data_IF_578994520259
#
_entry.id   IF_578994520259
#
_cell.length_a   1.000
_cell.length_b   1.000
_cell.length_c   1.000
_cell.angle_alpha   90.00
_cell.angle_beta   90.00
_cell.angle_gamma   90.00
#
_symmetry.space_group_name_H-M   'P 1'
#
loop_
_entity.id
_entity.type
_entity.pdbx_description
1 polymer ?
#
# COMPACT_ATOMS: atom_id res chain seq x y z
N UNK A 1 -3.88 -12.11 -15.37
CA UNK A 1 -2.83 -10.39 -14.62
C UNK A 1 -2.17 -9.85 -15.62
N UNK A 2 -2.78 -8.48 -15.45
CA UNK A 2 -1.60 -7.37 -15.86
C UNK A 2 -0.33 -6.99 -14.92
N UNK A 3 0.44 -6.77 -14.95
CA UNK A 3 1.60 -5.85 -15.04
C UNK A 3 2.19 -5.08 -15.97
N UNK A 4 2.23 -3.47 -15.18
CA UNK A 4 2.40 -2.31 -15.47
C UNK A 4 3.35 -1.78 -14.47
N UNK A 5 4.27 -0.66 -14.82
CA UNK A 5 5.19 0.02 -14.01
C UNK A 5 4.37 1.08 -13.64
N UNK A 6 4.15 2.14 -13.21
CA UNK A 6 3.54 3.54 -12.89
C UNK A 6 5.17 4.17 -12.22
N UNK A 7 6.23 3.90 -12.28
CA UNK A 7 7.51 4.31 -11.70
C UNK A 7 6.86 5.11 -10.16
N UNK A 8 6.14 4.81 -9.42
CA UNK A 8 5.97 5.45 -8.10
C UNK A 8 5.05 6.83 -8.04
N UNK A 9 4.08 6.90 -8.95
CA UNK A 9 3.40 8.26 -9.59
C UNK A 9 2.12 7.64 -9.57
N UNK A 10 1.54 8.28 -8.59
CA UNK A 10 -0.15 7.78 -8.76
C UNK A 10 -1.06 8.11 -10.26
N UNK A 11 -0.70 9.37 -10.48
CA UNK A 11 -1.21 10.30 -12.28
C UNK A 11 -0.76 8.69 -13.00
N UNK A 12 0.57 8.32 -13.04
CA UNK A 12 0.58 7.02 -14.00
C UNK A 12 -0.22 5.73 -13.36
N UNK A 13 -0.39 5.60 -11.96
CA UNK A 13 -0.93 4.13 -11.81
C UNK A 13 -2.70 4.36 -12.15
N UNK A 14 -2.97 5.41 -11.68
CA UNK A 14 -4.48 5.92 -12.21
C UNK A 14 -4.72 6.19 -13.87
N UNK A 15 -3.86 6.40 -14.73
CA UNK A 15 -3.98 6.20 -16.06
C UNK A 15 -3.82 4.89 -16.89
N UNK A 16 -3.16 4.09 -16.22
CA UNK A 16 -2.56 2.75 -16.69
C UNK A 16 -4.56 1.58 -15.73
N UNK A 17 -4.53 2.03 -14.76
CA UNK A 17 -6.10 1.60 -13.88
C UNK A 17 -7.23 1.94 -15.10
N UNK A 18 -7.12 2.99 -15.64
CA UNK A 18 -7.78 3.77 -16.60
C UNK A 18 -7.84 3.12 -17.59
N UNK A 19 -6.97 3.21 -18.14
CA UNK A 19 -6.67 1.69 -19.22
C UNK A 19 -7.31 0.93 -19.42
N UNK A 20 -6.79 -0.25 -18.54
CA UNK A 20 -7.65 -1.27 -18.21
C UNK A 20 -9.02 -1.61 -18.23
N UNK A 21 -9.72 -0.95 -17.27
CA UNK A 21 -10.56 -0.58 -17.38
C UNK A 21 -12.01 -0.20 -18.55
N UNK A 22 -11.26 0.41 -19.73
CA UNK A 22 -11.19 1.12 -21.11
C UNK A 22 -11.52 0.00 -21.95
N UNK A 23 -10.38 -0.93 -21.64
CA UNK A 23 -10.05 -2.05 -22.95
C UNK A 23 -11.69 -3.09 -22.36
N UNK A 24 -11.97 -2.81 -21.37
CA UNK A 24 -13.47 -4.06 -21.14
C UNK A 24 -12.32 -5.15 -20.05
N UNK A 25 -11.43 -5.50 -19.75
CA UNK A 25 -10.75 -6.27 -18.96
C UNK A 25 -11.08 -5.96 -17.38
N UNK A 26 -11.31 -7.43 -17.54
CA UNK A 26 -12.43 -7.31 -15.94
C UNK A 26 -10.92 -8.11 -14.93
N UNK A 27 -11.02 -7.44 -13.65
CA UNK A 27 -10.54 -7.81 -11.98
C UNK A 27 -10.97 -7.39 -11.20
N UNK A 28 -10.44 -7.85 -9.75
CA UNK A 28 -11.08 -7.94 -8.55
C UNK A 28 -9.81 -7.71 -7.39
N UNK A 29 -8.81 -7.49 -7.90
CA UNK A 29 -7.56 -6.80 -7.32
C UNK A 29 -6.54 -6.28 -7.79
N UNK A 30 -6.59 -5.23 -6.76
CA UNK A 30 -5.32 -4.26 -7.53
C UNK A 30 -4.06 -4.01 -6.61
N UNK A 31 -3.03 -4.27 -6.44
CA UNK A 31 -2.20 -4.76 -5.79
C UNK A 31 -0.73 -3.46 -6.07
N UNK A 32 -0.25 -2.54 -5.55
CA UNK A 32 -0.17 -1.75 -5.82
C UNK A 32 1.30 -1.97 -5.13
N UNK A 33 2.32 -1.59 -5.64
CA UNK A 33 3.50 -1.57 -4.73
C UNK A 33 3.92 -0.53 -3.79
N UNK A 34 3.33 0.63 -3.48
CA UNK A 34 3.14 1.42 -2.71
C UNK A 34 1.64 2.30 -2.72
N UNK A 35 1.50 3.07 -1.48
CA UNK A 35 -0.22 3.73 -1.57
C UNK A 35 0.20 4.68 -2.24
N UNK A 36 1.10 5.45 -2.97
CA UNK A 36 0.74 6.78 -3.83
C UNK A 36 -0.04 5.89 -4.82
N UNK A 37 0.84 4.69 -5.37
CA UNK A 37 -0.33 4.20 -6.58
C UNK A 37 -1.30 3.56 -6.28
N UNK A 38 -1.23 2.76 -5.02
CA UNK A 38 -2.50 2.96 -5.21
C UNK A 38 -3.64 3.85 -4.74
N UNK A 39 -3.06 4.72 -4.20
CA UNK A 39 -4.90 6.17 -4.36
C UNK A 39 -4.56 6.10 -5.93
N UNK A 40 -3.65 6.31 -7.01
CA UNK A 40 -3.91 6.64 -7.97
C UNK A 40 -4.87 5.69 -8.73
N UNK A 41 -4.76 4.60 -8.72
CA UNK A 41 -5.46 3.28 -8.95
C UNK A 41 -6.73 3.49 -8.22
N UNK A 42 -6.90 3.90 -7.26
CA UNK A 42 -8.39 3.71 -6.85
C UNK A 42 -9.35 5.01 -7.26
N UNK A 43 -8.31 6.32 -7.76
CA UNK A 43 -9.13 7.34 -8.37
C UNK A 43 -9.84 6.96 -9.46
N UNK A 44 -9.31 5.91 -10.54
CA UNK A 44 -9.60 5.61 -11.66
C UNK A 44 -11.20 5.18 -11.28
N UNK A 45 -10.84 4.07 -10.32
CA UNK A 45 -11.68 2.82 -9.97
C UNK A 45 -13.42 3.92 -9.12
N UNK A 46 -13.08 4.81 -8.82
CA UNK A 46 -13.79 6.05 -8.68
C UNK A 46 -14.85 6.48 -9.41
N UNK A 47 -13.99 6.91 -10.53
CA UNK A 47 -14.03 7.71 -11.86
C UNK A 47 -15.14 7.12 -12.61
N UNK A 48 -14.96 5.47 -12.43
CA UNK A 48 -15.63 4.41 -13.32
C UNK A 48 -16.95 3.82 -12.43
N UNK A 49 -16.72 4.27 -11.35
CA UNK A 49 -18.18 3.42 -10.40
C UNK A 49 -17.88 2.16 -10.22
N UNK A 50 -16.70 1.95 -10.18
CA UNK A 50 -16.16 0.78 -9.40
C UNK A 50 -16.31 0.24 -7.75
N UNK A 51 -17.08 -0.37 -7.47
CA UNK A 51 -16.90 -0.50 -5.95
C UNK A 51 -15.57 -1.36 -5.60
N UNK A 52 -15.11 -0.67 -4.56
CA UNK A 52 -13.76 -1.28 -3.60
C UNK A 52 -13.34 -1.41 -2.16
N UNK A 53 -12.83 -1.88 -1.91
CA UNK A 53 -12.47 -2.33 -0.73
C UNK A 53 -13.24 -3.59 0.05
N UNK A 54 -13.48 -3.45 1.31
CA UNK A 54 -13.88 -4.70 2.37
C UNK A 54 -15.56 -5.10 1.91
N UNK A 55 -15.94 -6.04 1.17
CA UNK A 55 -16.76 -6.39 1.04
C UNK A 55 -17.20 -6.13 -0.57
N UNK A 56 -16.59 -5.42 -0.93
CA UNK A 56 -16.39 -4.67 -2.64
C UNK A 56 -16.31 -5.91 -3.74
N UNK A 57 -16.18 -5.45 -4.96
CA UNK A 57 -15.98 -6.01 -5.87
C UNK A 57 -14.42 -6.17 -6.27
N UNK A 58 -13.73 -4.67 -6.04
CA UNK A 58 -12.09 -5.06 -6.37
C UNK A 58 -11.47 -4.72 -4.91
N UNK A 59 -10.39 -5.84 -4.40
CA UNK A 59 -9.58 -5.40 -3.42
C UNK A 59 -8.13 -4.49 -3.49
N UNK A 60 -8.41 -3.77 -2.84
CA UNK A 60 -7.06 -2.74 -2.90
C UNK A 60 -6.07 -3.21 -1.90
N UNK A 61 -4.39 -3.33 -2.34
CA UNK A 61 -3.61 -3.76 -1.28
C UNK A 61 -2.72 -2.47 -1.88
N UNK A 62 -2.02 -2.04 -0.79
CA UNK A 62 -0.79 -0.98 -0.85
C UNK A 62 0.26 -1.28 0.20
N UNK A 63 0.60 -0.68 -0.29
CA UNK A 63 2.40 -0.08 0.95
C UNK A 63 3.15 0.98 1.20
N UNK A 64 3.80 0.90 2.17
CA UNK A 64 4.41 1.96 2.86
C UNK A 64 4.03 2.84 4.59
N UNK A 65 2.65 2.04 4.94
CA UNK A 65 1.52 2.46 6.05
C UNK A 65 1.63 4.38 6.06
N UNK A 66 1.94 4.71 4.61
CA UNK A 66 1.50 6.79 5.27
C UNK A 66 0.02 6.40 6.03
N UNK A 67 0.17 7.15 6.99
CA UNK A 67 -0.77 7.62 7.66
C UNK A 67 -2.44 7.74 7.06
N UNK A 68 -2.38 8.57 5.57
CA UNK A 68 -3.94 9.02 5.17
C UNK A 68 -3.98 7.50 4.52
N UNK A 69 -3.38 6.28 4.29
CA UNK A 69 -3.36 5.17 3.58
C UNK A 69 -3.56 4.00 4.91
N UNK A 70 -3.39 4.38 5.66
CA UNK A 70 -4.10 3.34 7.04
C UNK A 70 -5.57 4.12 7.66
N UNK A 71 -5.61 5.30 7.52
CA UNK A 71 -6.85 5.95 7.67
C UNK A 71 -8.17 5.23 6.25
N UNK A 72 -7.20 5.30 5.33
CA UNK A 72 -8.41 4.44 4.21
C UNK A 72 -8.62 3.45 4.20
N UNK A 73 -7.68 2.46 5.24
CA UNK A 73 -7.95 0.97 5.40
C UNK A 73 -8.80 0.82 6.84
N UNK A 74 -8.71 1.90 7.58
CA UNK A 74 -9.57 2.02 9.11
C UNK A 74 -10.90 1.98 8.48
N UNK A 75 -11.36 2.65 7.75
CA UNK A 75 -12.46 2.95 7.03
C UNK A 75 -13.05 1.68 5.89
N UNK A 76 -12.15 1.28 5.60
CA UNK A 76 -12.63 0.17 4.68
C UNK A 76 -12.50 0.11 3.15
N UNK A 77 -11.91 1.13 3.03
CA UNK A 77 -11.82 1.76 1.46
C UNK A 77 -11.34 0.93 0.72
N UNK A 78 -10.10 0.43 1.59
CA UNK A 78 -9.05 -0.60 1.07
C UNK A 78 -9.12 -1.84 1.91
N UNK A 79 -8.06 -2.83 1.03
CA UNK A 79 -8.16 -4.22 2.14
C UNK A 79 -6.57 -4.75 2.70
N UNK A 80 -5.78 -4.07 2.59
CA UNK A 80 -4.60 -4.46 3.21
C UNK A 80 -3.45 -2.98 3.09
N UNK A 81 -2.60 -3.09 3.77
CA UNK A 81 -1.32 -2.36 3.66
C UNK A 81 -0.16 -3.09 4.38
N UNK A 82 1.16 -3.11 4.11
CA UNK A 82 2.32 -3.54 4.33
C UNK A 82 2.91 -2.50 4.70
N UNK A 83 3.93 -2.32 5.67
CA UNK A 83 4.87 -1.69 6.24
C UNK A 83 6.02 -1.66 5.49
N UNK A 84 6.34 -0.43 5.00
CA UNK A 84 8.16 -0.51 4.56
C UNK A 84 8.40 0.58 5.59
N UNK A 85 9.08 0.14 6.21
CA UNK A 85 9.74 0.65 7.68
C UNK A 85 11.27 1.30 7.18
N UNK A 86 10.89 2.94 7.12
CA UNK A 86 11.97 3.92 7.05
C UNK A 86 12.59 3.66 8.68
N UNK A 87 12.31 3.86 9.48
CA UNK A 87 13.39 3.95 11.15
C UNK A 87 14.51 2.79 10.71
N UNK A 88 15.54 2.82 10.04
CA UNK A 88 16.71 2.26 9.85
C UNK A 88 17.69 2.81 11.06
N UNK A 89 17.63 3.70 11.72
CA UNK A 89 18.32 4.43 12.56
C UNK A 89 19.38 3.93 13.39
N UNK A 90 18.28 3.41 14.17
CA UNK A 90 19.05 2.47 15.05
C UNK A 90 19.72 0.52 15.09
N UNK A 91 19.42 0.85 13.75
CA UNK A 91 20.18 -0.61 13.11
C UNK A 91 21.92 0.16 12.50
N UNK A 92 21.30 1.45 12.17
CA UNK A 92 22.85 2.17 11.77
C UNK A 92 23.56 2.34 12.76
N UNK A 93 23.10 2.69 13.66
CA UNK A 93 23.86 3.18 14.90
C UNK A 93 24.91 1.55 15.55
N UNK A 94 23.60 0.98 16.00
CA UNK A 94 24.46 -0.30 16.26
C UNK A 94 25.48 -1.39 15.51
N UNK A 95 25.67 -0.96 14.25
CA UNK A 95 26.67 -1.33 12.83
C UNK A 95 27.80 -0.38 13.22
N UNK A 96 27.48 1.24 13.58
CA UNK A 96 28.32 1.82 13.68
C UNK A 96 29.21 1.89 14.71
N UNK A 97 28.65 1.39 15.73
CA UNK A 97 28.89 0.79 17.55
C UNK A 97 30.17 -0.16 17.53
N UNK A 98 29.14 -1.12 17.24
CA UNK A 98 29.78 -2.64 17.22
C UNK A 98 30.24 -3.08 16.00
N UNK A 99 30.48 -2.72 14.52
CA UNK A 99 30.88 -2.90 13.81
C UNK A 99 29.40 -3.92 13.37
N UNK A 100 29.83 -4.80 11.94
CA UNK A 100 28.75 -5.26 11.21
C UNK A 100 29.11 -6.68 11.22
N UNK A 101 28.21 -7.51 12.27
CA UNK A 101 28.40 -8.62 12.41
C UNK A 101 27.58 -9.53 11.96
N UNK A 102 26.90 -9.46 10.93
CA UNK A 102 25.97 -10.01 9.64
C UNK A 102 25.59 -9.23 8.59
N UNK A 103 25.72 -10.38 7.88
CA UNK A 103 25.78 -9.77 6.26
C UNK A 103 24.16 -9.06 6.00
N UNK A 104 23.02 -9.58 6.46
CA UNK A 104 22.23 -9.27 6.39
C UNK A 104 21.16 -9.32 7.88
N UNK A 105 20.46 -8.04 8.25
CA UNK A 105 19.33 -7.64 8.99
C UNK A 105 18.23 -7.59 8.50
N UNK A 106 17.57 -8.24 9.17
CA UNK A 106 16.20 -8.57 8.22
C UNK A 106 15.64 -7.77 9.77
N UNK A 107 14.78 -6.67 9.17
CA UNK A 107 13.72 -6.23 10.16
C UNK A 107 12.49 -6.29 9.65
N UNK A 108 11.37 -6.70 11.35
CA UNK A 108 10.28 -7.21 11.52
C UNK A 108 9.52 -5.98 10.98
N UNK A 109 8.58 -5.97 9.91
CA UNK A 109 7.19 -5.29 9.24
C UNK A 109 6.14 -6.23 9.44
N UNK A 110 5.36 -4.77 9.56
CA UNK A 110 4.09 -5.24 9.94
C UNK A 110 2.97 -5.00 8.56
N UNK A 111 1.78 -5.87 8.44
CA UNK A 111 1.10 -5.68 7.62
C UNK A 111 -0.25 -5.86 8.18
N UNK A 112 -1.25 -4.70 8.07
CA UNK A 112 -2.53 -4.01 8.58
C UNK A 112 -3.38 -4.49 7.14
N UNK A 113 -4.64 -5.51 8.42
CA UNK A 113 -5.73 -5.69 7.61
C UNK A 113 -7.08 -4.67 7.74
N UNK A 114 -7.93 -4.72 6.45
CA UNK A 114 -9.13 -3.49 7.25
C UNK A 114 -10.07 -4.36 7.84
N UNK A 115 -9.86 -5.49 8.17
CA UNK A 115 -10.83 -5.96 9.49
C UNK A 115 -10.67 -6.13 10.83
N UNK A 116 -9.09 -5.98 10.57
CA UNK A 116 -8.17 -6.12 12.50
C UNK A 116 -8.03 -4.74 12.82
N UNK A 117 -7.87 -4.01 11.57
CA UNK A 117 -7.01 -2.37 12.10
C UNK A 117 -7.55 -1.38 13.10
N UNK A 118 -7.12 -1.09 14.03
CA UNK A 118 -6.93 -0.31 14.82
C UNK A 118 -6.79 1.79 14.92
N UNK A 119 -7.67 2.38 15.88
CA UNK A 119 -7.31 3.85 15.24
C UNK A 119 -5.66 4.03 16.13
N UNK A 120 -5.42 2.58 17.64
CA UNK A 120 -3.71 2.87 17.69
C UNK A 120 -2.93 2.54 16.76
N UNK A 121 -3.46 1.69 16.15
CA UNK A 121 -2.22 1.17 14.78
C UNK A 121 -2.06 2.27 14.09
N UNK A 122 -3.34 3.22 13.25
CA UNK A 122 -2.91 4.17 12.26
C UNK A 122 -1.88 5.46 13.21
N UNK A 123 -2.75 6.00 14.51
CA UNK A 123 -1.06 6.69 15.45
C UNK A 123 0.05 5.45 15.96
N UNK A 124 0.01 4.50 15.64
CA UNK A 124 1.56 4.15 15.93
C UNK A 124 2.69 3.94 15.16
N UNK A 125 1.89 3.75 13.51
CA UNK A 125 2.60 2.92 12.25
C UNK A 125 2.23 3.92 11.07
N UNK A 126 1.22 5.12 11.51
CA UNK A 126 1.24 5.73 10.32
C UNK A 126 2.57 6.57 10.12
N UNK A 127 2.85 7.24 8.72
CA UNK A 127 4.04 8.08 8.67
C UNK A 127 4.10 9.00 7.77
#
# INVERSE_FOLDING_TARGET
VTQQTAEWNAEKAQQIVQAVIDSGETFNVIYAENDNMAKGAVAALDKANISHGVGKDVIVIGFDCNTWALEELLAGNWNYDGQCNPFQAAYIDDIIKNGVTTKVVIMDEKGFDATTITADDVANYGI
#
